data_IF_526133644528
#
_entry.id   IF_526133644528
#
_cell.length_a   1.000
_cell.length_b   1.000
_cell.length_c   1.000
_cell.angle_alpha   90.00
_cell.angle_beta   90.00
_cell.angle_gamma   90.00
#
_symmetry.space_group_name_H-M   'P 1'
#
loop_
_entity.id
_entity.type
_entity.pdbx_description
1 polymer ?
#
# COMPACT_ATOMS: atom_id res chain seq x y z
N UNK A 1 -4.37 9.89 -4.22
CA UNK A 1 -5.17 9.10 -4.27
C UNK A 1 -6.19 9.30 -3.53
N UNK A 2 -7.89 9.07 -3.73
CA UNK A 2 -8.76 9.73 -2.73
C UNK A 2 -9.25 8.28 -2.13
N UNK A 3 -9.94 8.27 -0.89
CA UNK A 3 -10.52 7.21 -0.43
C UNK A 3 -11.15 6.07 -0.82
N UNK A 4 -12.23 6.57 -2.36
CA UNK A 4 -12.80 5.14 -2.82
C UNK A 4 -11.93 5.10 -3.92
N UNK A 5 -10.97 5.24 -4.60
CA UNK A 5 -10.16 4.36 -5.70
C UNK A 5 -9.18 3.85 -4.44
N UNK A 6 -8.86 3.82 -3.50
CA UNK A 6 -7.98 3.20 -2.74
C UNK A 6 -8.93 1.93 -2.76
N UNK A 7 -9.85 2.10 -2.04
CA UNK A 7 -10.76 0.83 -1.53
C UNK A 7 -11.04 0.05 -2.96
N UNK A 8 -11.55 0.61 -4.09
CA UNK A 8 -11.68 -0.01 -5.24
C UNK A 8 -10.58 -0.91 -5.69
N UNK A 9 -9.18 -0.31 -5.65
CA UNK A 9 -8.15 -0.93 -5.96
C UNK A 9 -7.90 -1.93 -4.86
N UNK A 10 -8.09 -1.71 -3.58
CA UNK A 10 -7.54 -2.80 -2.38
C UNK A 10 -8.42 -4.11 -2.52
N UNK A 11 -9.61 -4.04 -3.02
CA UNK A 11 -10.60 -4.70 -3.72
C UNK A 11 -10.70 -5.49 -4.42
N UNK A 12 -10.35 -4.63 -5.56
CA UNK A 12 -10.36 -5.59 -7.41
C UNK A 12 -9.07 -5.94 -7.48
N UNK A 13 -8.19 -5.64 -7.00
CA UNK A 13 -6.81 -5.49 -7.61
C UNK A 13 -5.73 -6.51 -6.30
N UNK A 14 -5.78 -5.94 -5.09
CA UNK A 14 -4.68 -5.98 -3.70
C UNK A 14 -5.47 -7.63 -3.29
N UNK A 15 -6.52 -7.52 -2.94
CA UNK A 15 -7.16 -8.79 -2.24
C UNK A 15 -7.28 -9.88 -3.24
N UNK A 16 -7.64 -9.31 -4.61
CA UNK A 16 -7.70 -10.79 -5.90
C UNK A 16 -6.22 -11.57 -5.89
N UNK A 17 -5.40 -10.41 -6.27
CA UNK A 17 -4.06 -10.89 -6.62
C UNK A 17 -3.42 -11.29 -5.57
N UNK A 18 -3.63 -11.01 -4.06
CA UNK A 18 -2.63 -12.01 -2.57
C UNK A 18 -3.71 -13.34 -2.90
N UNK A 19 -5.04 -13.84 -3.35
CA UNK A 19 -6.18 -14.95 -2.50
C UNK A 19 -5.13 -15.80 -2.37
N UNK A 20 -4.06 -16.29 -2.88
CA UNK A 20 -3.67 -17.32 -2.81
C UNK A 20 -2.16 -17.17 -2.20
N UNK A 21 -1.97 -16.16 -1.41
CA UNK A 21 -0.48 -15.70 -0.81
C UNK A 21 -1.24 -16.65 0.71
N UNK A 22 0.14 -17.39 1.53
CA UNK A 22 -0.48 -17.40 2.48
C UNK A 22 -0.96 -16.26 3.90
N UNK A 23 -1.39 -16.44 5.00
CA UNK A 23 -1.80 -15.55 5.33
C UNK A 23 -1.09 -15.91 7.01
N UNK A 24 -1.16 -14.58 7.92
CA UNK A 24 -1.81 -13.02 7.21
C UNK A 24 -0.53 -12.68 6.57
N UNK A 25 -1.08 -11.59 5.76
CA UNK A 25 -0.27 -11.54 4.71
C UNK A 25 -0.01 -9.57 5.50
N UNK A 26 1.25 -9.17 5.36
CA UNK A 26 0.77 -7.85 5.28
C UNK A 26 1.12 -6.78 4.10
N UNK A 27 0.45 -5.54 4.24
CA UNK A 27 0.31 -4.61 3.20
C UNK A 27 0.90 -3.58 4.04
N UNK A 28 2.29 -2.87 3.58
CA UNK A 28 2.79 -2.08 3.75
C UNK A 28 2.10 -0.14 3.14
N UNK A 29 1.34 0.42 3.68
CA UNK A 29 1.20 1.88 2.91
C UNK A 29 1.94 3.34 4.04
N UNK A 30 2.06 3.87 2.75
CA UNK A 30 2.04 5.27 2.84
C UNK A 30 1.36 5.89 4.02
N UNK A 31 1.35 6.80 4.94
CA UNK A 31 0.70 7.55 5.63
C UNK A 31 -0.03 8.28 5.53
N UNK A 32 -0.63 8.36 4.00
CA UNK A 32 -1.32 8.99 4.04
C UNK A 32 -3.27 8.71 4.13
N UNK A 33 -3.84 9.67 4.53
CA UNK A 33 -5.24 9.70 5.16
C UNK A 33 -6.37 9.19 4.14
N UNK A 34 -6.00 9.03 3.49
CA UNK A 34 -7.04 8.32 2.28
C UNK A 34 -6.88 6.42 2.35
N UNK A 35 -6.08 6.30 2.89
CA UNK A 35 -6.10 4.43 3.37
C UNK A 35 -6.79 4.34 4.27
N UNK A 36 -7.73 5.18 5.25
CA UNK A 36 -8.11 4.83 6.04
C UNK A 36 -9.69 4.74 5.95
N UNK A 37 -10.24 4.08 5.28
CA UNK A 37 -12.31 4.26 5.30
C UNK A 37 -12.28 2.79 6.06
N UNK A 38 -13.76 2.62 7.02
CA UNK A 38 -14.21 1.62 7.55
C UNK A 38 -14.09 0.59 6.63
N UNK A 39 -14.88 0.60 5.54
CA UNK A 39 -14.61 -0.55 4.29
C UNK A 39 -13.66 -1.36 4.03
N UNK A 40 -12.57 -0.41 4.10
CA UNK A 40 -10.96 -0.92 3.44
C UNK A 40 -10.83 -2.21 4.36
N UNK A 41 -10.63 -1.28 5.91
CA UNK A 41 -9.94 -2.08 6.99
C UNK A 41 -11.67 -3.13 7.49
N UNK A 42 -12.45 -3.03 7.08
CA UNK A 42 -13.39 -4.11 7.36
C UNK A 42 -12.68 -5.69 6.30
N UNK A 43 -12.69 -4.75 5.28
CA UNK A 43 -12.14 -5.98 4.71
C UNK A 43 -11.06 -6.80 4.17
N UNK A 44 -10.26 -5.47 5.08
CA UNK A 44 -8.88 -5.98 5.90
C UNK A 44 -8.66 -7.15 6.60
N UNK A 45 -9.11 -7.07 7.70
CA UNK A 45 -9.81 -8.28 8.77
C UNK A 45 -10.39 -9.47 7.96
N UNK A 46 -11.77 -9.33 7.13
CA UNK A 46 -11.67 -10.36 6.46
C UNK A 46 -11.36 -11.62 5.76
N UNK A 47 -9.94 -10.50 4.98
CA UNK A 47 -9.26 -11.56 4.46
C UNK A 47 -7.91 -11.70 5.53
N UNK A 48 -8.07 -11.46 6.55
CA UNK A 48 -6.52 -11.76 7.51
C UNK A 48 -5.40 -10.92 6.37
N UNK A 49 -5.26 -9.75 6.41
CA UNK A 49 -4.35 -8.68 5.82
C UNK A 49 -4.17 -7.45 7.19
N UNK A 50 -3.03 -7.59 7.48
CA UNK A 50 -2.12 -6.36 8.37
C UNK A 50 -2.07 -5.34 7.20
N UNK A 51 -2.68 -4.16 7.39
CA UNK A 51 -2.10 -2.71 7.32
C UNK A 51 -1.32 -2.17 7.75
N UNK A 52 -0.06 -1.83 7.42
CA UNK A 52 0.84 -0.71 8.71
C UNK A 52 1.00 0.58 7.77
N UNK A 53 0.52 1.28 8.31
CA UNK A 53 1.04 2.95 7.65
C UNK A 53 2.46 3.37 8.24
N UNK A 54 3.57 3.44 7.48
CA UNK A 54 4.55 4.24 7.91
C UNK A 54 4.37 5.77 8.61
N UNK A 55 5.09 6.16 9.73
CA UNK A 55 4.91 6.85 10.14
C UNK A 55 5.35 8.43 8.75
N UNK A 56 4.35 9.43 9.32
CA UNK A 56 4.72 10.59 8.52
C UNK A 56 5.84 11.06 8.24
N UNK A 57 6.42 12.01 7.71
CA UNK A 57 7.79 12.24 7.14
C UNK A 57 8.62 11.34 7.39
N UNK A 58 8.54 10.01 7.56
CA UNK A 58 9.78 8.79 7.17
C UNK A 58 9.89 8.27 5.92
N UNK A 59 9.23 8.44 4.70
CA UNK A 59 8.69 8.46 3.37
C UNK A 59 10.47 8.76 2.89
N UNK A 60 11.32 9.47 3.31
CA UNK A 60 12.19 9.34 2.75
C UNK A 60 13.55 8.40 3.27
N UNK A 61 13.52 7.94 4.43
CA UNK A 61 13.80 7.57 4.85
C UNK A 61 13.63 5.77 5.08
N UNK A 62 12.24 5.40 4.91
CA UNK A 62 11.67 4.24 5.14
C UNK A 62 11.17 3.80 3.89
N UNK A 63 10.60 4.02 2.91
CA UNK A 63 10.20 3.59 1.52
C UNK A 63 11.39 3.06 0.47
N UNK A 64 11.00 1.69 1.04
CA UNK A 64 12.31 0.86 0.06
C UNK A 64 11.58 1.03 -1.49
N UNK A 65 10.58 1.37 -1.69
CA UNK A 65 10.10 1.63 -3.01
C UNK A 65 10.61 2.61 -3.77
N UNK A 66 11.06 3.87 -2.92
CA UNK A 66 10.64 5.45 -3.27
C UNK A 66 13.26 5.21 -3.34
N UNK A 67 13.61 4.80 -1.97
CA UNK A 67 14.92 4.58 -2.02
C UNK A 67 15.58 3.85 -3.10
N UNK A 68 15.29 2.51 -3.32
CA UNK A 68 15.61 1.42 -4.13
C UNK A 68 15.22 1.13 -5.96
N UNK A 69 14.05 1.39 -5.70
CA UNK A 69 13.23 1.13 -7.52
C UNK A 69 12.89 2.59 -7.99
N UNK A 70 12.74 3.38 -7.23
CA UNK A 70 12.18 4.52 -8.09
C UNK A 70 13.06 5.45 -8.60
N UNK A 71 14.68 5.57 -7.48
CA UNK A 71 15.87 6.34 -7.57
C UNK A 71 16.37 6.10 -8.79
N UNK A 72 16.77 5.37 -9.37
CA UNK A 72 17.21 4.66 -10.38
C UNK A 72 16.58 4.96 -11.88
N UNK A 73 15.31 4.95 -11.27
CA UNK A 73 14.24 5.16 -12.71
C UNK A 73 13.99 6.56 -13.31
N UNK A 74 14.48 7.38 -12.08
CA UNK A 74 14.33 9.03 -11.95
C UNK A 74 15.15 9.60 -13.05
N UNK A 75 16.89 8.58 -12.61
CA UNK A 75 18.15 8.84 -13.17
C UNK A 75 18.01 9.01 -14.64
N UNK A 76 17.38 7.88 -14.83
CA UNK A 76 17.11 7.31 -16.35
C UNK A 76 16.15 7.58 -17.19
N UNK A 77 14.99 8.22 -16.90
CA UNK A 77 14.37 9.16 -16.98
C UNK A 77 14.17 10.25 -17.27
N UNK A 78 15.26 10.85 -16.67
CA UNK A 78 16.23 12.41 -16.81
C UNK A 78 17.23 12.56 -17.74
N UNK A 79 17.63 11.40 -18.93
CA UNK A 79 18.07 11.78 -19.42
C UNK A 79 17.51 11.72 -21.13
#
# INVERSE_FOLDING_TARGET
>A
MNQNLFYQWFKQVFVEQTKNTPRPLLLIVDGHGSHFSVDTLQLAIQNQIIIVCLPSNATHLLQPLDLVFFNPLKIEWKK
#
